data_IF_742184842948
#
_entry.id   IF_742184842948
#
_cell.length_a   1.000
_cell.length_b   1.000
_cell.length_c   1.000
_cell.angle_alpha   90.00
_cell.angle_beta   90.00
_cell.angle_gamma   90.00
#
_symmetry.space_group_name_H-M   'P 1'
#
loop_
_entity.id
_entity.type
_entity.pdbx_description
1 polymer ?
#
# COMPACT_ATOMS: atom_id res chain seq x y z
N UNK A 1 16.03 -19.82 19.71
CA UNK A 1 14.81 -19.54 19.04
C UNK A 1 15.18 -19.13 17.99
N UNK A 2 15.05 -19.69 16.52
CA UNK A 2 15.84 -19.35 15.20
C UNK A 2 15.03 -18.30 14.65
N UNK A 3 16.54 -17.13 14.65
CA UNK A 3 16.04 -16.10 14.17
C UNK A 3 16.27 -16.35 12.39
N UNK A 4 15.06 -16.64 11.45
CA UNK A 4 15.48 -16.28 10.03
C UNK A 4 14.77 -15.29 9.66
N UNK A 5 16.07 -14.60 9.78
CA UNK A 5 16.09 -13.50 8.77
C UNK A 5 15.65 -13.45 7.58
N UNK A 6 14.40 -13.71 7.13
CA UNK A 6 14.05 -13.86 5.35
C UNK A 6 14.71 -12.75 4.53
N UNK A 7 15.45 -12.58 3.38
CA UNK A 7 15.98 -11.10 3.07
C UNK A 7 14.62 -10.38 2.52
N UNK A 8 14.70 -9.42 3.00
CA UNK A 8 14.04 -8.28 2.69
C UNK A 8 13.23 -7.88 1.87
N UNK A 9 12.29 -8.55 0.59
CA UNK A 9 11.87 -8.69 -0.49
C UNK A 9 11.24 -7.44 -0.38
N UNK A 10 11.75 -6.09 -1.29
CA UNK A 10 11.06 -4.70 -1.47
C UNK A 10 9.68 -4.60 -0.98
N UNK A 11 9.58 -4.39 -0.53
CA UNK A 11 7.59 -4.21 -0.20
C UNK A 11 7.21 -3.36 -1.07
N UNK A 12 5.82 -3.31 -2.06
CA UNK A 12 5.55 -2.73 -2.99
C UNK A 12 5.16 -1.29 -2.36
N UNK A 13 5.38 -0.58 -3.03
CA UNK A 13 5.06 1.40 -2.84
C UNK A 13 3.75 1.44 -2.24
N UNK A 14 3.68 2.82 -1.80
CA UNK A 14 1.64 2.90 -1.51
C UNK A 14 0.89 2.72 -2.45
N UNK A 15 1.74 3.40 -3.69
CA UNK A 15 0.20 3.13 -4.41
C UNK A 15 0.18 1.95 -5.48
N UNK A 16 1.30 0.99 -5.24
CA UNK A 16 1.14 -0.30 -5.61
C UNK A 16 0.17 -1.21 -5.40
N UNK A 17 0.53 -0.68 -3.54
CA UNK A 17 -0.88 -1.41 -2.49
C UNK A 17 -2.00 -0.92 -3.34
N UNK A 18 -2.33 0.49 -3.61
CA UNK A 18 -3.46 1.17 -3.45
C UNK A 18 -4.20 0.86 -4.87
N UNK A 19 -3.60 0.30 -6.43
CA UNK A 19 -3.87 -0.35 -7.03
C UNK A 19 -4.26 -1.85 -6.91
N UNK A 20 -3.30 -2.59 -6.64
CA UNK A 20 -3.61 -4.16 -5.93
C UNK A 20 -5.20 -4.26 -5.45
N UNK A 21 -5.34 -3.36 -4.20
CA UNK A 21 -6.41 -3.24 -3.85
C UNK A 21 -7.46 -2.84 -4.86
N UNK A 22 -7.47 -1.67 -5.28
CA UNK A 22 -8.99 -1.33 -6.72
C UNK A 22 -8.78 -2.58 -7.38
N UNK A 23 -7.90 -3.46 -7.81
CA UNK A 23 -8.49 -4.57 -8.34
C UNK A 23 -9.04 -5.80 -7.94
N UNK A 24 -8.89 -6.04 -6.34
CA UNK A 24 -9.45 -7.03 -5.90
C UNK A 24 -11.01 -6.43 -5.38
N UNK A 25 -10.93 -5.68 -5.53
CA UNK A 25 -12.66 -4.72 -5.34
C UNK A 25 -12.99 -4.81 -6.69
N UNK A 26 -12.40 -4.12 -7.76
CA UNK A 26 -13.27 -4.97 -8.98
C UNK A 26 -13.21 -5.94 -9.24
N UNK A 27 -12.64 -7.14 -8.63
CA UNK A 27 -12.57 -8.46 -9.27
C UNK A 27 -13.85 -9.26 -7.60
N UNK A 28 -14.53 -8.22 -7.37
CA UNK A 28 -15.54 -8.82 -6.16
C UNK A 28 -15.05 -8.99 -4.97
N UNK A 29 -14.28 -8.31 -4.03
CA UNK A 29 -13.92 -9.00 -2.95
C UNK A 29 -14.45 -8.49 -2.04
N UNK A 30 -15.70 -7.95 -2.19
CA UNK A 30 -16.30 -7.34 -1.40
C UNK A 30 -15.47 -6.19 0.03
N UNK A 31 -14.19 -6.06 -0.81
CA UNK A 31 -13.54 -4.82 0.17
C UNK A 31 -14.30 -3.50 -0.18
N UNK A 32 -13.73 -2.69 0.47
CA UNK A 32 -14.72 -0.96 -0.14
C UNK A 32 -12.85 -0.44 0.29
N UNK A 33 -12.58 0.91 -0.10
CA UNK A 33 -11.88 1.88 -0.22
C UNK A 33 -11.98 2.46 1.01
N UNK A 34 -11.08 2.93 1.74
CA UNK A 34 -11.34 3.51 2.95
C UNK A 34 -11.76 4.72 2.80
N UNK A 35 -12.06 6.04 3.63
CA UNK A 35 -12.74 6.77 3.18
C UNK A 35 -11.43 8.09 4.04
N UNK A 36 -10.80 8.88 3.35
CA UNK A 36 -9.46 9.88 3.60
C UNK A 36 -9.73 9.79 5.04
N UNK A 37 -8.75 10.12 5.93
CA UNK A 37 -8.98 10.22 7.57
C UNK A 37 -9.87 8.84 8.70
N UNK A 38 -10.19 8.10 7.48
CA UNK A 38 -10.50 6.79 8.10
C UNK A 38 -9.89 6.17 9.02
N UNK A 39 -9.97 5.56 10.55
CA UNK A 39 -9.08 4.70 10.98
C UNK A 39 -8.39 3.53 9.95
N UNK A 40 -6.91 3.18 9.66
CA UNK A 40 -6.47 2.66 8.81
C UNK A 40 -6.64 2.75 7.02
N UNK A 41 -7.06 3.96 6.99
CA UNK A 41 -6.73 4.50 5.86
C UNK A 41 -5.27 5.39 5.41
N UNK A 42 -4.66 5.42 4.54
CA UNK A 42 -3.37 5.89 4.18
C UNK A 42 -3.27 7.36 5.00
N UNK A 43 -2.36 7.80 5.90
CA UNK A 43 -2.20 9.34 6.15
C UNK A 43 -1.72 10.26 4.84
N UNK A 44 -2.25 11.42 5.15
CA UNK A 44 -1.91 12.74 4.12
C UNK A 44 -0.08 12.01 3.96
N UNK A 45 0.62 12.40 5.28
CA UNK A 45 2.17 12.07 5.19
C UNK A 45 2.83 11.09 4.33
N UNK A 46 2.05 9.81 4.42
CA UNK A 46 2.25 8.27 3.65
C UNK A 46 2.23 9.05 1.94
N UNK A 47 1.36 9.46 1.22
CA UNK A 47 1.53 10.39 -0.18
C UNK A 47 2.51 11.17 -0.28
N UNK A 48 2.96 12.08 0.58
CA UNK A 48 4.32 12.99 0.35
C UNK A 48 5.45 12.25 0.45
N UNK A 49 5.33 10.97 1.32
CA UNK A 49 6.52 10.13 1.19
C UNK A 49 6.36 9.63 0.04
N UNK A 50 5.42 8.69 -0.46
CA UNK A 50 5.49 7.85 -1.67
C UNK A 50 5.88 8.71 -2.93
N UNK A 51 5.63 10.15 -2.98
CA UNK A 51 5.84 11.10 -3.71
C UNK A 51 7.22 11.36 -3.93
N UNK A 52 7.67 11.37 -3.09
CA UNK A 52 9.21 11.26 -2.98
C UNK A 52 10.56 10.10 -3.21
N UNK A 53 9.49 9.04 -3.06
CA UNK A 53 10.41 7.65 -3.78
C UNK A 53 9.69 7.73 -5.51
N UNK A 54 8.79 8.09 -5.78
CA UNK A 54 8.42 8.23 -7.03
C UNK A 54 9.40 8.64 -7.98
N UNK A 55 9.78 7.31 -8.32
CA UNK A 55 11.10 7.45 -9.91
C UNK A 55 9.81 8.01 -10.91
N UNK A 56 10.71 9.11 -11.89
CA UNK A 56 9.97 9.25 -13.19
C UNK A 56 10.56 8.33 -14.03
N UNK A 57 8.97 7.94 -14.29
CA UNK A 57 9.07 6.84 -15.61
C UNK A 57 9.46 7.26 -16.86
#
# INVERSE_FOLDING_TARGET
MTTKTAAKAKKPGLYANIQAKKKRIEKGSGETMRKKGAKGAPEAGAFRQAEKTAKKK
#
